data_IF_321466246637
#
_entry.id   IF_321466246637
#
_cell.length_a   1.000
_cell.length_b   1.000
_cell.length_c   1.000
_cell.angle_alpha   90.00
_cell.angle_beta   90.00
_cell.angle_gamma   90.00
#
_symmetry.space_group_name_H-M   'P 1'
#
loop_
_entity.id
_entity.type
_entity.pdbx_description
1 polymer ?
#
# COMPACT_ATOMS: atom_id res chain seq x y z
N UNK A 1 -11.25 15.91 18.86
CA UNK A 1 -12.75 15.63 17.35
C UNK A 1 -11.15 15.66 16.81
N UNK A 2 -11.96 14.61 15.38
CA UNK A 2 -11.14 14.26 14.17
C UNK A 2 -12.05 14.92 13.32
N UNK A 3 -11.24 16.27 12.68
CA UNK A 3 -11.58 17.47 11.92
C UNK A 3 -12.04 16.37 10.41
N UNK A 4 -13.33 16.35 10.12
CA UNK A 4 -13.37 16.19 8.92
C UNK A 4 -12.27 15.71 7.58
N UNK A 5 -12.00 15.14 7.64
CA UNK A 5 -10.31 14.85 6.73
C UNK A 5 -10.71 14.94 5.17
N UNK A 6 -10.47 16.03 4.87
CA UNK A 6 -10.88 16.66 3.25
C UNK A 6 -9.62 15.75 2.39
N UNK A 7 -10.05 15.46 1.79
CA UNK A 7 -9.34 14.57 0.55
C UNK A 7 -8.47 15.48 -0.28
N UNK A 8 -6.53 15.57 -0.46
CA UNK A 8 -6.57 16.88 -1.07
C UNK A 8 -6.58 16.64 -2.31
N UNK A 9 -6.94 17.38 -3.35
CA UNK A 9 -7.23 17.30 -4.66
C UNK A 9 -6.35 16.69 -5.58
N UNK A 10 -6.18 16.13 -6.77
CA UNK A 10 -5.09 15.32 -7.67
C UNK A 10 -4.84 16.76 -8.30
N UNK A 11 -3.21 17.44 -8.38
CA UNK A 11 -3.09 18.18 -9.43
C UNK A 11 -2.34 17.13 -10.52
N UNK A 12 -2.34 18.03 -11.70
CA UNK A 12 -2.23 17.45 -12.95
C UNK A 12 -0.86 16.59 -13.18
N UNK A 13 0.27 17.38 -12.42
CA UNK A 13 2.04 16.93 -12.16
C UNK A 13 1.99 15.41 -11.16
N UNK A 14 0.72 15.10 -10.63
CA UNK A 14 0.36 14.25 -9.41
C UNK A 14 -0.12 12.86 -10.51
N UNK A 15 -1.17 13.34 -11.10
CA UNK A 15 -1.71 12.49 -12.62
C UNK A 15 -0.64 12.50 -13.38
N UNK A 16 -0.23 12.88 -13.91
CA UNK A 16 1.23 12.53 -14.91
C UNK A 16 2.21 11.55 -13.93
N UNK A 17 2.53 11.80 -13.06
CA UNK A 17 3.56 11.11 -12.71
C UNK A 17 3.26 9.50 -11.94
N UNK A 18 1.81 9.79 -11.54
CA UNK A 18 1.30 8.08 -11.31
C UNK A 18 1.03 7.59 -12.28
N UNK A 19 0.65 8.30 -13.74
CA UNK A 19 0.78 7.03 -15.00
C UNK A 19 1.93 6.81 -15.36
N UNK A 20 3.14 7.50 -15.14
CA UNK A 20 4.32 7.25 -15.52
C UNK A 20 4.80 6.02 -14.37
N UNK A 21 4.60 5.89 -13.73
CA UNK A 21 5.16 5.28 -12.55
C UNK A 21 4.46 3.76 -12.03
N UNK A 22 3.23 3.70 -12.48
CA UNK A 22 1.84 2.61 -11.98
C UNK A 22 2.64 1.75 -12.83
N UNK A 23 3.01 1.23 -13.97
CA UNK A 23 3.45 0.27 -14.79
C UNK A 23 4.11 -0.76 -13.99
N UNK A 24 5.40 -0.13 -13.23
CA UNK A 24 6.44 -0.63 -12.78
C UNK A 24 6.86 -0.89 -11.17
N UNK A 25 5.89 0.43 -10.42
CA UNK A 25 6.37 0.37 -9.03
C UNK A 25 5.49 0.16 -8.35
N UNK A 26 5.46 -0.56 -7.21
CA UNK A 26 4.11 -0.88 -6.55
C UNK A 26 3.35 0.83 -5.83
N UNK A 27 1.99 0.45 -5.35
CA UNK A 27 1.27 1.31 -5.31
C UNK A 27 1.94 1.71 -3.77
N UNK A 28 3.03 0.94 -2.86
CA UNK A 28 3.60 1.57 -1.62
C UNK A 28 4.23 2.71 -2.25
N UNK A 29 5.29 1.88 -2.94
CA UNK A 29 6.47 2.95 -3.42
C UNK A 29 6.07 4.65 -4.12
N UNK A 30 4.77 4.56 -5.15
CA UNK A 30 4.16 5.57 -5.51
C UNK A 30 3.47 6.54 -4.54
N UNK A 31 3.50 5.92 -3.56
CA UNK A 31 1.99 6.80 -2.13
C UNK A 31 3.88 7.44 -1.63
N UNK A 32 4.64 7.10 -1.40
CA UNK A 32 6.00 7.47 -0.72
C UNK A 32 6.08 8.66 -1.56
N UNK A 33 6.33 7.91 -2.76
CA UNK A 33 6.92 9.57 -4.03
C UNK A 33 6.08 10.59 -4.14
N UNK A 34 4.30 10.52 -4.04
CA UNK A 34 3.23 11.53 -4.09
C UNK A 34 3.15 11.85 -2.62
N UNK A 35 3.85 11.69 -1.60
CA UNK A 35 3.49 12.08 -0.27
C UNK A 35 1.75 11.42 0.17
N UNK A 36 1.20 10.41 -0.45
CA UNK A 36 -0.05 10.01 -0.46
C UNK A 36 -0.24 8.96 0.47
N UNK A 37 -1.36 8.99 1.05
CA UNK A 37 -2.48 7.25 1.08
C UNK A 37 -2.02 6.52 0.21
N UNK A 38 -1.76 5.44 0.65
CA UNK A 38 -1.57 3.88 -0.49
C UNK A 38 -2.91 3.91 -1.16
N UNK A 39 -3.94 3.98 0.00
CA UNK A 39 -5.71 3.93 -0.66
C UNK A 39 -5.83 4.43 -1.85
N UNK A 40 -5.20 6.21 -1.09
CA UNK A 40 -5.42 7.08 -2.30
C UNK A 40 -5.10 6.83 -4.22
N UNK A 41 -4.05 6.88 -4.09
CA UNK A 41 -3.52 6.22 -5.07
C UNK A 41 -3.81 4.59 -5.86
N UNK A 42 -4.22 3.69 -4.94
CA UNK A 42 -5.35 2.54 -5.45
C UNK A 42 -6.34 3.50 -6.31
N UNK A 43 -7.31 4.00 -5.60
CA UNK A 43 -8.33 4.45 -5.98
C UNK A 43 -8.19 5.09 -7.00
N UNK A 44 -7.29 6.42 -7.17
CA UNK A 44 -6.91 7.52 -8.52
C UNK A 44 -6.40 6.12 -9.94
N UNK A 45 -5.73 5.27 -9.21
CA UNK A 45 -4.95 4.48 -10.38
C UNK A 45 -6.18 3.61 -11.04
N UNK A 46 -7.09 3.15 -10.05
CA UNK A 46 -8.51 2.76 -10.46
C UNK A 46 -9.14 3.52 -11.23
N UNK A 47 -9.54 4.40 -10.87
CA UNK A 47 -9.93 5.41 -11.62
C UNK A 47 -9.74 5.55 -13.21
N UNK A 48 -8.35 6.09 -13.18
CA UNK A 48 -7.79 6.22 -14.50
C UNK A 48 -7.58 4.65 -15.43
N UNK A 49 -7.78 3.71 -15.30
CA UNK A 49 -7.96 2.75 -15.54
C UNK A 49 -6.41 2.10 -15.72
N UNK A 50 -5.40 2.26 -14.57
CA UNK A 50 -4.08 1.79 -15.08
C UNK A 50 -3.64 0.67 -14.37
N UNK A 51 -3.02 -0.16 -14.81
CA UNK A 51 -2.24 -1.43 -14.34
C UNK A 51 -1.08 -1.84 -14.65
N UNK A 52 -1.15 -2.36 -13.54
CA UNK A 52 0.58 -2.80 -13.36
C UNK A 52 0.91 -3.78 -14.76
N UNK A 53 2.00 -4.21 -15.31
CA UNK A 53 2.99 -4.55 -16.33
C UNK A 53 3.01 -6.09 -16.06
N UNK A 54 2.55 -6.83 -16.76
CA UNK A 54 3.23 -8.30 -16.60
C UNK A 54 4.24 -8.18 -15.48
N UNK A 55 5.67 -8.19 -15.88
CA UNK A 55 6.99 -8.15 -15.06
C UNK A 55 6.54 -8.32 -13.66
N UNK A 56 6.06 -6.93 -13.43
CA UNK A 56 5.42 -5.83 -11.80
C UNK A 56 4.35 -7.31 -11.22
N UNK A 57 3.54 -7.20 -12.02
CA UNK A 57 2.87 -8.68 -11.02
C UNK A 57 3.36 -9.98 -11.22
N UNK A 58 4.08 -10.49 -11.98
CA UNK A 58 4.81 -11.61 -11.49
C UNK A 58 5.96 -11.10 -10.47
N UNK A 59 6.72 -10.12 -9.98
CA UNK A 59 7.25 -9.77 -8.95
C UNK A 59 6.40 -9.23 -7.80
N UNK A 60 5.33 -8.86 -7.42
CA UNK A 60 4.24 -8.96 -6.85
C UNK A 60 3.54 -10.00 -5.91
N UNK A 61 3.40 -10.71 -7.51
CA UNK A 61 3.03 -12.41 -6.59
C UNK A 61 3.83 -12.94 -6.09
N UNK A 62 4.94 -12.93 -5.94
CA UNK A 62 6.43 -13.62 -5.36
C UNK A 62 6.57 -12.60 -3.97
N UNK A 63 6.32 -11.57 -3.73
CA UNK A 63 6.43 -10.59 -2.69
C UNK A 63 5.60 -10.85 -1.66
N UNK A 64 3.92 -11.04 -2.36
CA UNK A 64 2.65 -11.11 -1.21
C UNK A 64 2.49 -12.44 -1.00
N UNK A 65 3.67 -14.09 -1.45
CA UNK A 65 3.87 -15.35 -0.94
C UNK A 65 4.30 -15.42 -0.30
N UNK A 66 5.54 -14.26 -0.10
CA UNK A 66 6.86 -14.09 0.34
C UNK A 66 6.74 -13.73 2.32
N UNK A 67 5.36 -12.80 1.97
CA UNK A 67 5.00 -11.40 2.87
C UNK A 67 3.92 -12.47 3.76
N UNK A 68 3.36 -13.43 3.26
CA UNK A 68 2.04 -14.32 4.26
C UNK A 68 2.99 -15.11 4.29
N UNK A 69 4.09 -15.86 4.14
CA UNK A 69 4.55 -17.63 4.58
C UNK A 69 5.81 -17.32 5.13
N UNK A 70 6.31 -15.91 5.42
CA UNK A 70 7.72 -15.91 6.00
C UNK A 70 7.38 -16.67 7.25
N UNK A 71 8.10 -17.64 7.35
CA UNK A 71 8.44 -18.01 9.10
C UNK A 71 8.68 -17.44 10.11
N UNK A 72 9.60 -16.17 9.99
CA UNK A 72 10.13 -15.19 10.72
C UNK A 72 8.85 -14.57 11.84
N UNK A 73 7.86 -14.09 10.48
CA UNK A 73 6.64 -13.33 11.09
C UNK A 73 6.28 -14.38 12.43
N UNK A 74 5.99 -15.70 12.53
CA UNK A 74 5.10 -16.25 13.35
C UNK A 74 5.37 -15.77 14.66
N UNK A 75 6.82 -15.65 15.08
CA UNK A 75 7.16 -15.63 16.73
C UNK A 75 6.92 -14.36 17.42
N UNK A 76 6.69 -13.59 16.51
CA UNK A 76 6.33 -11.86 17.16
C UNK A 76 5.13 -12.34 17.76
N UNK A 77 3.77 -12.75 17.47
CA UNK A 77 2.71 -12.80 17.38
C UNK A 77 2.10 -13.54 18.79
N UNK A 78 3.34 -14.10 19.66
CA UNK A 78 2.55 -14.63 20.38
C UNK A 78 2.68 -14.21 22.21
N UNK A 79 3.16 -13.08 22.15
CA UNK A 79 3.71 -12.16 23.33
C UNK A 79 3.29 -11.22 23.53
N UNK A 80 1.83 -10.85 23.70
CA UNK A 80 0.87 -10.08 23.86
C UNK A 80 -0.74 -10.03 24.38
N UNK A 81 -0.48 -11.26 24.86
CA UNK A 81 -2.04 -11.47 25.62
C UNK A 81 -1.25 -12.94 26.72
N UNK A 82 -0.82 -11.96 27.57
CA UNK A 82 -0.84 -12.41 29.46
C UNK A 82 -0.10 -11.33 29.94
N UNK A 83 -1.44 -10.27 30.38
CA UNK A 83 -1.34 -9.63 31.22
C UNK A 83 -3.09 -8.98 31.95
N UNK A 84 -3.26 -9.81 32.20
CA UNK A 84 -4.89 -9.58 33.64
C UNK A 84 -5.82 -10.43 33.88
N UNK A 85 -5.18 -11.52 34.64
CA UNK A 85 -6.05 -11.79 35.79
C UNK A 85 -5.25 -12.50 36.70
N UNK A 86 -5.39 -11.88 37.95
CA UNK A 86 -5.33 -12.81 39.04
C UNK A 86 -4.86 -12.19 40.40
N UNK A 87 -6.31 -11.57 40.99
CA UNK A 87 -6.89 -11.13 42.41
C UNK A 87 -6.16 -10.14 42.48
#
# INVERSE_FOLDING_TARGET
MKTGQVRPRWTKEEVALLKRLYRTHSNAEIAGILGRKVSSVVFKGHRLGLSKGARRLREMGRENIRRRWDPIKKGTAKKARVTRSRK
#
